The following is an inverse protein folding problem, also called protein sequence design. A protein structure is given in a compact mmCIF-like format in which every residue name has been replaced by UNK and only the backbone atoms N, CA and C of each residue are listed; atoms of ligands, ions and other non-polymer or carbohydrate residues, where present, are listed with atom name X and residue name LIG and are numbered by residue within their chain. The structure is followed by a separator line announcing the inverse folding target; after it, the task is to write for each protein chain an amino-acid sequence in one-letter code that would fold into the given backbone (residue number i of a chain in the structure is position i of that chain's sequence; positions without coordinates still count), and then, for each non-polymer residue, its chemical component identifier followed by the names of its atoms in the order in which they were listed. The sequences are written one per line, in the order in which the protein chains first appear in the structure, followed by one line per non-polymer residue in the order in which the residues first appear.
data_IF_273343142786
#
_entry.id   IF_273343142786
#
_cell.length_a   1.000
_cell.length_b   1.000
_cell.length_c   1.000
_cell.angle_alpha   90.00
_cell.angle_beta   90.00
_cell.angle_gamma   90.00
#
_symmetry.space_group_name_H-M   'P 1'
#
loop_
_entity.id
_entity.type
_entity.pdbx_description
1 polymer ?
#
# COMPACT_ATOMS: atom_id res chain seq x y z
N UNK A 1 -28.79 17.15 10.75
CA UNK A 1 -27.98 16.26 10.64
C UNK A 1 -27.90 15.91 9.55
N UNK A 2 -27.04 16.90 8.09
CA UNK A 2 -27.41 16.37 6.91
C UNK A 2 -26.50 17.20 5.92
N UNK A 3 -25.05 17.31 6.34
CA UNK A 3 -24.07 17.63 6.04
C UNK A 3 -22.79 16.78 5.54
N UNK A 4 -22.82 15.30 5.57
CA UNK A 4 -22.19 14.33 5.39
C UNK A 4 -22.16 13.62 3.83
N UNK A 5 -23.70 13.17 3.69
CA UNK A 5 -24.04 12.44 2.63
C UNK A 5 -23.92 12.95 1.19
N UNK A 6 -23.85 14.42 1.46
CA UNK A 6 -23.31 15.29 0.03
C UNK A 6 -21.77 15.06 -0.62
N UNK A 7 -21.08 15.03 0.53
CA UNK A 7 -19.76 15.28 0.22
C UNK A 7 -19.17 13.66 0.27
N UNK A 8 -19.95 13.13 -0.35
CA UNK A 8 -19.61 11.06 -0.33
C UNK A 8 -20.03 11.08 -1.73
N UNK A 9 -21.32 11.69 -1.89
CA UNK A 9 -21.24 11.74 -3.56
C UNK A 9 -20.49 12.04 -4.36
N UNK A 10 -20.22 13.39 -3.97
CA UNK A 10 -19.32 14.26 -4.99
C UNK A 10 -17.86 13.86 -5.19
N UNK A 11 -17.26 13.05 -3.92
CA UNK A 11 -16.18 12.33 -3.76
C UNK A 11 -16.22 11.20 -4.78
N UNK A 12 -16.60 10.82 -4.93
CA UNK A 12 -17.25 9.15 -5.93
C UNK A 12 -17.16 9.87 -7.93
N UNK A 13 -18.24 11.12 -7.66
CA UNK A 13 -18.17 11.69 -8.84
C UNK A 13 -16.75 12.32 -9.77
N UNK A 14 -16.00 12.95 -8.69
CA UNK A 14 -14.51 13.52 -8.78
C UNK A 14 -13.57 12.24 -8.98
N UNK A 15 -14.04 11.20 -8.42
CA UNK A 15 -12.81 9.86 -8.49
C UNK A 15 -12.63 9.54 -10.02
N UNK A 16 -14.56 9.15 -10.23
CA UNK A 16 -14.59 8.53 -11.57
C UNK A 16 -14.48 9.21 -12.90
N UNK A 17 -14.49 10.56 -12.63
CA UNK A 17 -13.75 11.37 -13.84
C UNK A 17 -12.26 11.31 -14.03
N UNK A 18 -11.67 11.67 -12.83
CA UNK A 18 -10.21 10.95 -12.77
C UNK A 18 -9.68 9.95 -13.80
N UNK A 19 -10.52 9.06 -12.87
CA UNK A 19 -10.17 7.55 -13.73
C UNK A 19 -10.03 7.64 -15.22
N UNK A 20 -10.95 8.36 -15.95
CA UNK A 20 -11.16 8.44 -17.35
C UNK A 20 -9.99 8.49 -18.18
N UNK A 21 -9.49 8.19 -19.38
CA UNK A 21 -8.22 8.96 -20.09
C UNK A 21 -8.71 10.10 -21.32
N UNK A 22 -8.01 11.02 -20.65
CA UNK A 22 -7.75 12.23 -20.87
C UNK A 22 -8.46 13.45 -20.27
N UNK A 23 -8.66 12.90 -18.96
CA UNK A 23 -9.17 13.69 -18.03
C UNK A 23 -8.79 15.29 -17.90
N UNK A 24 -9.73 16.33 -17.71
CA UNK A 24 -8.99 17.47 -16.98
C UNK A 24 -7.86 17.87 -15.72
N UNK A 25 -7.29 18.64 -15.59
CA UNK A 25 -6.55 18.66 -14.86
C UNK A 25 -7.45 19.01 -13.33
N UNK A 26 -6.48 18.36 -12.33
CA UNK A 26 -7.12 18.51 -10.85
C UNK A 26 -7.31 20.04 -10.65
N UNK A 27 -6.52 21.41 -11.24
CA UNK A 27 -6.88 22.49 -11.00
C UNK A 27 -7.97 22.55 -11.85
N UNK A 28 -8.46 22.92 -13.24
CA UNK A 28 -9.69 22.74 -13.83
C UNK A 28 -10.52 22.49 -12.90
N UNK A 29 -11.24 21.08 -12.75
CA UNK A 29 -12.16 20.30 -12.07
C UNK A 29 -11.64 21.39 -10.41
N UNK A 30 -11.16 21.73 -10.08
CA UNK A 30 -11.46 22.23 -8.84
C UNK A 30 -11.79 23.62 -8.91
N UNK A 31 -11.73 24.83 -10.06
CA UNK A 31 -12.47 25.85 -10.28
C UNK A 31 -13.89 25.30 -10.91
N UNK A 32 -14.29 24.45 -11.50
CA UNK A 32 -15.38 23.85 -12.04
C UNK A 32 -16.54 23.41 -10.61
N UNK A 33 -15.99 22.94 -9.75
CA UNK A 33 -16.51 22.09 -8.45
C UNK A 33 -16.45 23.37 -7.69
N UNK A 34 -16.13 24.11 -7.59
CA UNK A 34 -15.87 25.38 -6.31
C UNK A 34 -15.38 24.69 -5.06
N UNK A 35 -14.21 23.73 -5.26
CA UNK A 35 -13.82 22.68 -4.10
C UNK A 35 -11.80 23.76 -4.26
N UNK A 36 -11.65 23.60 -2.58
CA UNK A 36 -10.01 24.05 -2.57
C UNK A 36 -9.51 22.17 -3.28
N UNK A 37 -8.20 22.80 -3.79
CA UNK A 37 -7.34 21.81 -4.28
C UNK A 37 -7.24 21.04 -3.43
N UNK A 38 -6.82 21.37 -2.13
CA UNK A 38 -6.10 20.36 -1.21
C UNK A 38 -7.45 19.30 -0.99
N UNK A 39 -8.86 19.78 -0.52
CA UNK A 39 -9.56 18.68 -0.67
C UNK A 39 -9.85 17.37 -1.48
N UNK A 40 -9.69 17.92 -2.47
CA UNK A 40 -9.32 16.91 -4.00
C UNK A 40 -8.13 16.16 -3.60
N UNK A 41 -6.81 16.57 -3.70
CA UNK A 41 -5.52 15.88 -3.85
C UNK A 41 -6.04 14.89 -2.28
N UNK A 42 -6.63 15.21 -1.02
CA UNK A 42 -6.73 14.14 0.06
C UNK A 42 -7.38 13.32 -0.41
N UNK A 43 -9.04 13.23 -1.66
CA UNK A 43 -9.39 12.02 -1.89
C UNK A 43 -8.63 11.15 -2.75
N UNK A 44 -7.96 11.83 -3.15
CA UNK A 44 -7.00 11.70 -4.76
C UNK A 44 -5.89 10.34 -3.42
N UNK A 45 -5.25 10.77 -2.70
CA UNK A 45 -4.33 10.34 -1.66
C UNK A 45 -5.48 9.29 -0.91
N UNK A 46 -6.44 9.51 -0.03
CA UNK A 46 -7.24 8.46 0.61
C UNK A 46 -7.52 7.38 -0.30
N UNK A 47 -8.13 7.37 -1.47
CA UNK A 47 -8.17 6.39 -2.62
C UNK A 47 -6.82 5.48 -3.11
N UNK A 48 -5.81 6.23 -3.08
CA UNK A 48 -4.56 5.45 -2.72
C UNK A 48 -4.17 4.31 -2.17
N UNK A 49 -4.30 4.98 -0.54
CA UNK A 49 -4.09 4.51 0.37
C UNK A 49 -4.88 3.22 0.60
N UNK A 50 -6.61 3.70 -0.04
CA UNK A 50 -7.09 2.35 0.25
C UNK A 50 -6.91 1.53 -1.11
N UNK A 51 -6.48 1.81 -1.71
CA UNK A 51 -6.07 0.81 -3.14
C UNK A 51 -4.73 -0.06 -2.31
N UNK A 52 -4.08 0.49 -2.14
CA UNK A 52 -2.41 0.14 -1.34
C UNK A 52 -2.83 -1.31 -0.14
N UNK A 53 -3.67 -0.64 0.31
CA UNK A 53 -4.86 -1.56 1.83
C UNK A 53 -5.29 -2.40 0.91
N UNK A 54 -6.43 -2.30 0.06
CA UNK A 54 -6.87 -2.93 -0.83
C UNK A 54 -5.93 -4.58 -1.01
N UNK A 55 -4.94 -4.24 -1.31
CA UNK A 55 -3.84 -4.97 -1.57
C UNK A 55 -3.33 -6.00 -0.97
N UNK A 56 -3.31 -5.23 0.24
CA UNK A 56 -2.27 -5.50 1.72
C UNK A 56 -3.91 -6.27 2.40
N UNK A 57 -5.49 -6.09 2.16
CA UNK A 57 -6.25 -6.73 2.97
C UNK A 57 -6.98 -7.21 1.66
N UNK A 58 -6.41 -8.66 1.41
CA UNK A 58 -7.02 -9.77 1.16
C UNK A 58 -7.42 -10.16 2.67
N UNK A 59 -8.87 -10.14 3.00
CA UNK A 59 -9.61 -10.84 4.31
C UNK A 59 -8.57 -10.89 5.27
N UNK A 60 -8.25 -10.56 6.63
CA UNK A 60 -7.80 -10.99 7.47
C UNK A 60 -9.22 -12.09 8.20
N UNK A 61 -8.93 -13.39 7.24
CA UNK A 61 -9.31 -14.50 7.80
C UNK A 61 -8.75 -14.69 9.62
N UNK A 62 -9.63 -14.73 10.32
CA UNK A 62 -8.72 -14.92 11.58
C UNK A 62 -7.54 -15.61 11.66
N UNK A 63 -6.22 -14.84 11.97
CA UNK A 63 -4.99 -15.40 11.75
C UNK A 63 -4.99 -16.96 12.00
N UNK A 64 -5.19 -17.81 11.13
CA UNK A 64 -4.97 -19.38 11.77
C UNK A 64 -3.52 -19.31 11.92
N UNK A 65 -3.23 -20.23 12.97
CA UNK A 65 -1.57 -20.87 12.98
C UNK A 65 -0.91 -21.47 12.02
N UNK A 66 0.18 -21.75 11.64
CA UNK A 66 0.72 -21.88 10.51
C UNK A 66 0.72 -23.41 10.89
N UNK A 67 0.41 -23.95 12.14
CA UNK A 67 0.62 -25.25 12.40
C UNK A 67 -0.88 -25.65 12.20
N UNK A 68 -1.85 -25.17 11.89
CA UNK A 68 -3.28 -25.46 11.76
C UNK A 68 -3.46 -25.32 10.16
N UNK A 69 -3.05 -24.39 9.54
CA UNK A 69 -2.79 -24.05 8.33
C UNK A 69 -2.10 -25.45 7.97
N UNK A 70 -0.80 -25.95 8.35
CA UNK A 70 -0.42 -27.25 7.73
C UNK A 70 -1.27 -28.35 8.20
N UNK A 71 -1.85 -28.79 9.09
CA UNK A 71 -2.68 -29.72 9.54
C UNK A 71 -3.68 -30.06 8.43
N UNK A 72 -4.78 -29.18 8.20
CA UNK A 72 -5.83 -28.83 7.37
C UNK A 72 -5.37 -29.52 5.86
N UNK A 73 -3.86 -28.73 5.39
CA UNK A 73 -3.50 -29.31 4.02
C UNK A 73 -3.11 -30.66 4.00
N UNK A 74 -2.16 -31.08 5.13
CA UNK A 74 -2.58 -32.26 5.05
C UNK A 74 -2.98 -33.61 5.47
N UNK A 75 -4.28 -32.78 5.79
CA UNK A 75 -5.50 -33.85 6.04
C UNK A 75 -6.88 -33.78 4.77
N UNK A 76 -6.64 -32.56 3.98
CA UNK A 76 -7.09 -32.62 2.63
C UNK A 76 -6.02 -33.56 1.18
N UNK A 77 -5.22 -34.52 1.98
CA UNK A 77 -4.44 -35.00 0.87
C UNK A 77 -4.94 -36.21 0.30
N UNK A 78 -5.29 -36.69 -0.44
CA UNK A 78 -5.99 -37.82 -0.85
C UNK A 78 -7.94 -37.69 -1.11
N UNK A 79 -8.26 -36.80 -0.83
CA UNK A 79 -9.85 -36.47 -0.67
C UNK A 79 -10.70 -36.06 -2.01
N UNK A 80 -11.39 -37.05 -2.64
CA UNK A 80 -12.24 -36.26 -3.28
C UNK A 80 -12.77 -35.22 -3.58
N UNK A 81 -13.15 -34.76 -4.96
CA UNK A 81 -13.39 -33.05 -4.87
C UNK A 81 -15.27 -32.81 -3.32
N UNK A 82 -15.34 -34.07 -3.79
CA UNK A 82 -16.94 -33.91 -3.04
C UNK A 82 -16.54 -34.34 -0.95
N UNK A 83 -15.76 -35.01 -1.10
CA UNK A 83 -15.55 -34.91 0.65
C UNK A 83 -14.47 -33.30 0.76
N UNK A 84 -13.71 -33.21 -0.33
CA UNK A 84 -13.22 -32.06 0.22
C UNK A 84 -13.83 -30.45 0.39
N UNK A 85 -15.09 -30.46 -0.49
CA UNK A 85 -16.20 -29.24 -0.38
C UNK A 85 -16.90 -29.42 1.06
N UNK A 86 -17.07 -30.66 1.28
CA UNK A 86 -17.21 -30.93 2.54
C UNK A 86 -16.50 -30.64 4.01
N UNK A 87 -15.53 -30.63 3.53
CA UNK A 87 -14.33 -30.92 4.39
C UNK A 87 -13.99 -29.31 4.92
N UNK A 88 -13.97 -28.40 3.52
CA UNK A 88 -14.20 -27.08 3.45
C UNK A 88 -15.22 -26.47 4.23
N UNK A 89 -16.19 -26.78 4.43
CA UNK A 89 -17.60 -26.31 5.25
C UNK A 89 -17.36 -26.64 6.10
N UNK A 90 -17.29 -28.06 6.84
CA UNK A 90 -16.77 -28.13 8.30
C UNK A 90 -15.90 -27.58 8.89
N UNK A 91 -14.20 -27.17 8.30
CA UNK A 91 -13.75 -26.64 9.13
C UNK A 91 -13.36 -24.88 8.93
N UNK A 92 -14.48 -24.27 8.03
CA UNK A 92 -14.74 -22.96 7.58
C UNK A 92 -13.78 -22.49 6.69
N UNK A 93 -13.12 -23.29 5.75
CA UNK A 93 -11.90 -23.11 4.70
C UNK A 93 -12.60 -22.73 3.70
N UNK A 94 -12.08 -21.49 2.80
CA UNK A 94 -12.57 -22.21 1.50
C UNK A 94 -11.74 -22.82 0.27
N UNK A 95 -11.93 -23.74 -0.94
CA UNK A 95 -11.59 -24.23 -1.92
C UNK A 95 -9.54 -23.51 -1.80
N UNK A 96 -10.29 -22.37 -1.90
CA UNK A 96 -9.06 -21.34 -2.76
C UNK A 96 -8.10 -21.20 -1.78
N UNK A 97 -8.60 -20.67 -0.86
CA UNK A 97 -7.74 -20.58 0.83
C UNK A 97 -7.00 -22.13 1.20
N UNK A 98 -7.35 -23.08 0.95
CA UNK A 98 -6.90 -24.48 1.32
C UNK A 98 -5.73 -24.62 0.19
N UNK A 99 -6.37 -24.72 -1.20
CA UNK A 99 -5.00 -24.53 -2.70
C UNK A 99 -3.88 -23.44 -2.06
N UNK A 100 -4.12 -22.30 -2.07
CA UNK A 100 -3.39 -21.10 -1.41
C UNK A 100 -2.15 -21.90 -0.62
N UNK A 101 -2.69 -22.50 0.41
CA UNK A 101 -1.87 -22.95 1.05
C UNK A 101 -1.19 -23.78 0.97
N UNK A 102 -1.61 -24.74 0.04
CA UNK A 102 -0.83 -25.36 -0.62
C UNK A 102 0.26 -25.41 -1.06
N UNK A 103 0.10 -24.78 -2.19
CA UNK A 103 0.89 -24.14 -3.00
C UNK A 103 1.84 -23.43 -2.11
N UNK A 104 1.37 -22.55 -1.31
CA UNK A 104 2.64 -21.82 -0.57
C UNK A 104 3.53 -22.81 -0.17
N UNK A 105 3.22 -23.98 0.51
CA UNK A 105 4.06 -24.68 1.41
C UNK A 105 5.09 -25.89 0.58
N UNK A 106 4.58 -26.25 -0.81
CA UNK A 106 5.36 -26.48 -2.13
C UNK A 106 6.41 -25.22 -2.49
N UNK A 107 5.89 -24.36 -2.48
CA UNK A 107 6.86 -23.66 -2.92
C UNK A 107 7.99 -23.33 -1.90
N UNK A 108 7.50 -23.60 -0.43
CA UNK A 108 8.67 -22.76 0.04
C UNK A 108 9.24 -23.92 0.59
N UNK A 109 8.84 -25.31 0.03
CA UNK A 109 9.34 -26.34 0.23
C UNK A 109 10.76 -26.38 -0.92
N UNK A 110 9.90 -26.51 -2.17
CA UNK A 110 10.84 -26.23 -3.28
C UNK A 110 12.11 -25.17 -2.98
N UNK A 111 11.91 -24.07 -2.41
CA UNK A 111 12.70 -22.70 -2.37
C UNK A 111 13.66 -22.98 -1.00
N UNK A 112 13.34 -23.78 -0.65
CA UNK A 112 13.92 -24.07 0.74
C UNK A 112 15.45 -24.27 0.53
N UNK A 113 15.28 -25.50 -0.67
CA UNK A 113 17.05 -26.01 -0.92
C UNK A 113 18.01 -24.66 -1.44
N UNK A 114 17.03 -23.64 -2.18
CA UNK A 114 17.72 -22.29 -2.48
C UNK A 114 17.79 -21.30 -1.19
N UNK A 115 19.29 -20.92 -0.69
CA UNK A 115 19.22 -20.26 0.78
C UNK A 115 18.40 -19.13 0.66
N UNK A 116 17.68 -18.64 -0.15
CA UNK A 116 16.71 -17.50 -0.18
C UNK A 116 15.95 -16.57 1.53
N UNK A 117 15.41 -17.85 2.54
CA UNK A 117 14.80 -17.61 3.30
C UNK A 117 15.80 -16.49 4.21
N UNK A 118 17.13 -16.47 4.40
CA UNK A 118 17.57 -15.39 4.62
C UNK A 118 17.66 -13.89 4.47
N UNK A 119 17.44 -14.21 3.01
CA UNK A 119 17.41 -13.03 2.37
C UNK A 119 16.23 -11.80 2.66
N UNK A 120 14.84 -12.06 2.46
CA UNK A 120 13.95 -11.37 3.92
C UNK A 120 14.45 -10.45 4.74
N UNK A 121 14.61 -11.10 6.12
CA UNK A 121 16.16 -10.43 7.12
C UNK A 121 17.02 -9.25 6.33
N UNK A 122 17.50 -9.63 5.85
CA UNK A 122 18.77 -9.03 5.17
C UNK A 122 17.96 -7.87 4.33
N UNK A 123 17.59 -8.18 3.48
CA UNK A 123 16.30 -6.76 2.67
C UNK A 123 15.63 -6.04 3.55
N UNK A 124 14.94 -6.20 4.48
CA UNK A 124 14.45 -5.51 5.95
C UNK A 124 15.31 -4.36 6.27
N UNK A 125 16.78 -4.91 6.65
CA UNK A 125 17.57 -4.30 6.89
C UNK A 125 18.54 -3.06 5.99
N UNK A 126 18.59 -3.49 5.18
CA UNK A 126 18.79 -3.39 4.09
C UNK A 126 17.82 -1.67 4.05
N UNK A 127 16.62 -2.27 3.67
CA UNK A 127 15.94 -0.99 3.54
C UNK A 127 15.63 -0.06 4.19
N UNK A 128 15.75 -0.39 5.71
CA UNK A 128 16.01 0.16 6.48
C UNK A 128 17.29 1.59 7.04
N UNK A 129 18.51 0.59 6.45
CA UNK A 129 19.66 1.43 6.34
C UNK A 129 19.71 2.33 4.97
N UNK A 130 18.96 1.88 4.04
CA UNK A 130 18.72 3.04 2.99
C UNK A 130 18.09 4.05 2.96
N UNK A 131 16.55 3.71 3.56
CA UNK A 131 15.85 4.77 3.96
C UNK A 131 16.99 5.80 5.40
N UNK A 132 17.56 5.05 6.24
CA UNK A 132 18.22 6.29 7.60
C UNK A 132 18.84 7.41 6.43
N UNK A 133 19.86 6.61 5.37
CA UNK A 133 20.84 7.61 4.72
C UNK A 133 20.05 8.56 3.52
N UNK A 134 18.80 8.15 3.08
CA UNK A 134 18.17 9.29 2.49
C UNK A 134 17.70 10.24 3.30
N UNK A 135 17.04 9.92 4.32
CA UNK A 135 16.55 11.21 5.32
C UNK A 135 17.95 12.12 5.75
N UNK A 136 19.12 11.12 6.19
CA UNK A 136 20.23 12.30 6.00
C UNK A 136 20.72 12.62 5.09
N UNK A 137 20.75 12.29 3.91
CA UNK A 137 20.53 13.15 2.29
C UNK A 137 20.05 14.48 2.47
N UNK A 138 18.86 14.01 2.44
CA UNK A 138 17.35 15.23 2.14
C UNK A 138 17.60 16.15 3.20
N UNK A 139 18.23 15.50 4.61
CA UNK A 139 18.26 16.72 5.82
C UNK A 139 19.35 17.46 5.39
N UNK A 140 20.65 17.52 4.93
CA UNK A 140 21.41 18.08 4.71
C UNK A 140 21.30 18.57 3.35
N UNK A 141 20.43 18.87 2.14
CA UNK A 141 20.34 18.94 0.88
C UNK A 141 18.90 20.30 1.61
N UNK A 142 17.59 20.04 2.56
CA UNK A 142 17.07 21.13 3.20
C UNK A 142 18.19 22.57 3.81
N UNK A 143 19.51 22.11 5.05
CA UNK A 143 19.97 22.54 5.42
C UNK A 143 20.95 23.38 4.35
N UNK A 144 21.69 23.27 3.05
CA UNK A 144 22.11 23.64 1.76
C UNK A 144 20.85 24.34 1.00
N UNK A 145 20.01 24.39 1.23
CA UNK A 145 19.02 25.15 0.66
C UNK A 145 18.76 26.70 1.55
N UNK A 146 18.62 25.81 2.75
CA UNK A 146 18.12 26.89 3.74
C UNK A 146 19.23 27.97 3.94
N UNK A 147 20.74 27.73 3.79
CA UNK A 147 21.49 28.49 3.39
C UNK A 147 21.78 29.25 2.30
N UNK A 148 21.38 28.73 0.81
CA UNK A 148 21.20 29.73 -0.11
C UNK A 148 19.96 30.17 -0.07
N UNK A 149 18.96 30.43 0.12
CA UNK A 149 17.97 31.64 0.81
C UNK A 149 18.39 32.36 1.69
N UNK A 150 19.12 32.05 2.68
CA UNK A 150 19.32 32.89 3.40
C UNK A 150 20.59 34.19 3.18
N UNK A 151 21.50 33.75 2.21
CA UNK A 151 22.59 34.10 1.35
C UNK A 151 21.91 35.01 0.22
N UNK A 152 21.02 34.69 -0.24
CA UNK A 152 19.96 35.32 -1.46
C UNK A 152 19.33 36.77 -0.15
N UNK A 153 18.74 36.28 0.36
CA UNK A 153 18.17 37.15 1.41
C UNK A 153 18.99 38.09 2.17
N UNK A 154 20.25 37.95 2.32
CA UNK A 154 21.27 38.83 3.03
C UNK A 154 21.77 40.22 1.78
N UNK A 155 22.16 39.69 0.68
CA UNK A 155 22.37 40.13 -0.48
C UNK A 155 21.71 40.93 -1.07
N UNK A 156 20.05 40.64 -1.08
CA UNK A 156 18.99 41.58 -1.21
C UNK A 156 19.26 42.44 -0.55
N UNK A 157 19.02 43.07 0.91
CA UNK A 157 19.11 43.46 1.95
C UNK A 157 20.48 44.16 2.28
N UNK A 158 21.35 43.68 1.88
CA UNK A 158 22.75 44.80 2.30
C UNK A 158 23.87 45.25 0.51
N UNK A 159 23.08 44.69 -0.24
CA UNK A 159 22.95 44.68 -1.63
C UNK A 159 24.39 43.60 -1.65
N UNK A 160 24.93 43.42 -2.89
CA UNK A 160 26.22 42.27 -3.32
C UNK A 160 27.20 43.08 -2.54
N UNK A 161 28.07 41.84 -1.48
CA UNK A 161 29.27 42.48 -1.14
C UNK A 161 30.26 42.41 -2.82
N UNK A 162 31.19 43.08 -2.36
CA UNK A 162 32.21 43.42 -3.89
C UNK A 162 33.27 42.83 -3.86
#
# INVERSE_FOLDING_TARGET
MSRKTTDTTLRDSFLERIKKPGCPSVKTIAEEMNLPKATLYSWIAAERQRKRQGVSMSKKSAKRSALTKFSLVAKSEGMTPEELEKFCAENGVSFAELQSWRDLSLSAMENSGDGNVMSVKQHEDEVAKLKAELARKEKALAEAAALLILQKKTSAILGPEK
#
